data_IF_182204571705
#
_entry.id   IF_182204571705
#
_cell.length_a   1.000
_cell.length_b   1.000
_cell.length_c   1.000
_cell.angle_alpha   90.00
_cell.angle_beta   90.00
_cell.angle_gamma   90.00
#
_symmetry.space_group_name_H-M   'P 1'
#
loop_
_entity.id
_entity.type
_entity.pdbx_description
1 polymer ?
#
# COMPACT_ATOMS: atom_id res chain seq x y z
N UNK A 1 13.63 -18.68 -17.31
CA UNK A 1 12.86 -17.72 -17.25
C UNK A 1 13.32 -15.99 -17.29
N UNK A 2 13.30 -15.72 -18.36
CA UNK A 2 13.87 -14.26 -17.87
C UNK A 2 12.96 -13.29 -17.14
N UNK A 3 13.47 -12.94 -15.95
CA UNK A 3 12.54 -12.06 -14.57
C UNK A 3 12.57 -11.05 -15.37
N UNK A 4 11.64 -10.14 -16.15
CA UNK A 4 11.99 -9.05 -16.96
C UNK A 4 10.49 -8.29 -15.66
N UNK A 5 10.88 -7.86 -14.99
CA UNK A 5 10.30 -6.48 -14.58
C UNK A 5 10.62 -5.83 -12.88
N UNK A 6 12.06 -6.52 -13.05
CA UNK A 6 12.84 -5.64 -11.86
C UNK A 6 13.00 -4.70 -12.17
N UNK A 7 12.74 -3.77 -11.02
CA UNK A 7 13.34 -2.25 -11.71
C UNK A 7 14.45 -1.65 -10.45
N UNK A 8 15.77 -1.42 -10.96
CA UNK A 8 16.87 -0.94 -10.08
C UNK A 8 16.67 0.32 -9.10
N UNK A 9 16.82 -0.30 -8.05
CA UNK A 9 17.07 0.32 -7.20
C UNK A 9 17.20 2.34 -7.05
N UNK A 10 18.59 2.60 -8.10
CA UNK A 10 18.27 4.17 -8.22
C UNK A 10 17.18 4.47 -9.47
N UNK A 11 16.77 3.71 -10.13
CA UNK A 11 15.15 4.00 -11.01
C UNK A 11 14.23 4.61 -9.92
N UNK A 12 14.28 3.33 -9.01
CA UNK A 12 12.78 4.20 -8.24
C UNK A 12 13.27 5.10 -7.45
N UNK A 13 14.57 5.19 -6.84
CA UNK A 13 15.15 6.54 -6.07
C UNK A 13 15.05 8.16 -7.10
N UNK A 14 15.02 7.62 -8.38
CA UNK A 14 14.99 8.45 -9.52
C UNK A 14 13.49 9.24 -9.52
N UNK A 15 12.58 8.17 -9.73
CA UNK A 15 11.02 8.57 -9.58
C UNK A 15 11.18 9.27 -8.55
N UNK A 16 11.33 8.82 -7.30
CA UNK A 16 10.54 9.26 -6.00
C UNK A 16 11.21 11.21 -6.02
N UNK A 17 12.35 11.02 -6.63
CA UNK A 17 12.76 12.49 -7.10
C UNK A 17 12.06 13.47 -7.65
N UNK A 18 11.51 12.64 -8.69
CA UNK A 18 10.66 13.34 -9.77
C UNK A 18 8.80 13.36 -9.41
N UNK A 19 8.36 12.65 -8.73
CA UNK A 19 6.70 12.62 -7.77
C UNK A 19 6.91 13.52 -7.14
N UNK A 20 8.14 13.53 -5.98
CA UNK A 20 7.94 14.69 -4.98
C UNK A 20 7.72 16.00 -5.07
N UNK A 21 6.80 16.77 -4.47
CA UNK A 21 6.36 17.70 -3.97
C UNK A 21 6.13 18.12 -2.64
N UNK A 22 5.70 19.36 -2.35
CA UNK A 22 5.55 19.70 -0.83
C UNK A 22 4.03 19.82 -0.90
N UNK A 23 3.81 19.66 0.33
CA UNK A 23 2.75 19.70 1.16
C UNK A 23 1.53 21.00 1.01
N UNK A 24 0.20 20.87 0.72
CA UNK A 24 -0.73 19.31 0.62
C UNK A 24 -0.49 18.90 -0.46
N UNK A 25 0.23 19.75 -2.05
CA UNK A 25 0.08 18.83 -3.08
C UNK A 25 0.79 17.05 -3.12
N UNK A 26 1.54 17.06 -2.62
CA UNK A 26 1.96 15.84 -1.90
C UNK A 26 1.18 14.86 -1.91
N UNK A 27 -0.41 15.16 -1.66
CA UNK A 27 -0.90 13.90 -0.83
C UNK A 27 -2.08 13.97 -1.91
N UNK A 28 -2.15 14.55 -2.88
CA UNK A 28 -2.86 14.43 -3.59
C UNK A 28 -2.73 13.74 -4.78
N UNK A 29 -3.93 13.63 -5.41
CA UNK A 29 -3.83 11.61 -6.72
C UNK A 29 -2.80 12.41 -8.04
N UNK A 30 -1.79 11.80 -8.01
CA UNK A 30 -0.70 12.29 -9.10
C UNK A 30 -1.30 12.10 -10.75
N UNK A 31 -1.34 13.00 -11.29
CA UNK A 31 -2.22 12.93 -12.50
C UNK A 31 -1.52 12.57 -13.88
N UNK A 32 -2.51 12.02 -15.18
CA UNK A 32 -1.49 11.32 -16.27
C UNK A 32 -0.52 12.23 -17.19
N UNK A 33 -0.88 13.55 -16.81
CA UNK A 33 0.75 14.65 -17.31
C UNK A 33 2.03 14.44 -16.62
N UNK A 34 2.02 13.90 -14.97
CA UNK A 34 2.70 14.03 -14.09
C UNK A 34 3.10 12.88 -14.56
N UNK A 35 2.42 11.26 -14.81
CA UNK A 35 2.66 10.08 -15.18
C UNK A 35 3.65 10.02 -15.83
N UNK A 36 3.20 10.79 -17.18
CA UNK A 36 3.64 11.13 -18.56
C UNK A 36 5.21 11.55 -18.65
N UNK A 37 5.42 12.46 -17.96
CA UNK A 37 6.73 13.45 -17.26
C UNK A 37 7.61 12.34 -17.25
N UNK A 38 7.35 11.72 -15.85
CA UNK A 38 7.90 10.76 -15.16
C UNK A 38 8.60 9.87 -16.12
N UNK A 39 7.10 8.78 -16.61
CA UNK A 39 7.53 7.92 -18.02
C UNK A 39 8.46 8.14 -19.00
N UNK A 40 8.90 9.43 -19.79
CA UNK A 40 9.47 10.03 -20.19
C UNK A 40 10.75 10.16 -20.06
N UNK A 41 10.83 10.92 -18.73
CA UNK A 41 12.62 10.86 -18.27
C UNK A 41 12.95 9.58 -17.60
N UNK A 42 12.07 8.99 -17.39
CA UNK A 42 13.02 7.39 -16.95
C UNK A 42 13.72 6.73 -18.20
N UNK A 43 12.04 6.93 -19.62
CA UNK A 43 13.14 6.43 -20.78
C UNK A 43 14.38 7.14 -21.30
N UNK A 44 13.83 8.63 -21.38
CA UNK A 44 15.27 9.68 -22.10
C UNK A 44 16.64 8.67 -21.42
N UNK A 45 16.81 8.81 -19.36
CA UNK A 45 17.69 8.36 -18.71
C UNK A 45 17.94 7.02 -18.72
N UNK A 46 16.91 5.95 -18.94
CA UNK A 46 17.79 4.99 -18.17
C UNK A 46 17.19 3.44 -19.77
N UNK A 47 17.05 4.70 -20.62
CA UNK A 47 16.33 2.96 -21.84
C UNK A 47 15.27 2.47 -21.02
N UNK A 48 14.23 2.59 -20.12
CA UNK A 48 13.05 1.55 -19.73
C UNK A 48 11.61 2.30 -19.79
N UNK A 49 11.12 1.62 -20.57
CA UNK A 49 9.57 2.06 -20.65
C UNK A 49 8.88 1.56 -19.28
N UNK A 50 8.65 2.03 -18.74
CA UNK A 50 7.77 1.75 -16.98
C UNK A 50 6.13 1.70 -17.14
N UNK A 51 5.27 0.74 -16.35
CA UNK A 51 4.12 0.91 -16.37
C UNK A 51 3.84 1.93 -15.66
N UNK A 52 2.65 2.67 -16.16
CA UNK A 52 2.12 3.77 -15.18
C UNK A 52 1.40 3.23 -13.60
N UNK A 53 1.21 2.17 -12.99
CA UNK A 53 0.65 1.88 -12.09
C UNK A 53 2.19 1.47 -11.26
N UNK A 54 3.60 1.49 -11.68
CA UNK A 54 4.40 1.38 -11.02
C UNK A 54 4.51 2.73 -10.37
N UNK A 55 4.53 3.34 -11.48
CA UNK A 55 4.52 5.38 -10.58
C UNK A 55 3.74 5.53 -9.37
N UNK A 56 2.28 5.07 -9.57
CA UNK A 56 1.20 5.32 -8.87
C UNK A 56 1.62 4.44 -7.25
N UNK A 57 2.05 2.97 -7.70
CA UNK A 57 2.27 2.94 -6.34
C UNK A 57 3.25 3.03 -5.51
N UNK A 58 4.75 3.82 -6.42
CA UNK A 58 5.74 4.22 -5.43
C UNK A 58 5.07 5.50 -5.21
N UNK A 59 4.28 6.01 -5.60
CA UNK A 59 4.15 7.44 -5.09
C UNK A 59 2.97 7.12 -3.62
N UNK A 60 1.66 5.99 -3.78
CA UNK A 60 1.58 4.99 -3.00
C UNK A 60 2.24 5.23 -1.53
N UNK A 61 3.85 4.36 -2.18
CA UNK A 61 4.44 3.69 -0.70
C UNK A 61 5.39 4.91 -0.43
N UNK A 62 5.76 5.86 -0.67
CA UNK A 62 6.56 7.25 -0.68
C UNK A 62 5.66 7.92 0.06
N UNK A 63 4.39 8.41 0.07
CA UNK A 63 3.45 9.37 0.46
C UNK A 63 3.10 8.44 2.27
N UNK A 64 2.85 7.25 1.91
CA UNK A 64 2.36 6.81 3.41
C UNK A 64 3.84 6.20 4.06
N UNK A 65 5.13 6.42 3.67
CA UNK A 65 6.29 6.67 4.39
C UNK A 65 6.78 8.07 5.00
N UNK A 66 5.90 9.13 4.05
CA UNK A 66 6.01 10.16 4.53
C UNK A 66 5.09 10.37 5.79
N UNK A 67 3.78 9.67 6.08
CA UNK A 67 2.67 10.59 6.93
C UNK A 67 3.45 9.75 8.00
N UNK A 68 3.93 8.27 7.84
CA UNK A 68 4.84 7.37 9.01
C UNK A 68 5.71 8.85 9.72
N UNK A 69 6.86 9.33 8.85
CA UNK A 69 7.89 10.00 9.60
C UNK A 69 7.56 11.20 9.74
N UNK A 70 6.60 12.01 9.50
CA UNK A 70 6.07 12.90 10.01
C UNK A 70 5.26 13.35 11.15
N UNK A 71 4.76 11.89 11.46
CA UNK A 71 3.94 11.87 12.75
C UNK A 71 4.23 12.71 14.19
N UNK A 72 5.32 12.41 14.55
CA UNK A 72 6.38 13.15 15.28
C UNK A 72 5.82 14.67 15.95
N UNK A 73 5.40 15.15 14.03
CA UNK A 73 5.35 16.16 14.24
C UNK A 73 4.22 17.07 15.28
N UNK A 74 3.25 16.04 15.13
CA UNK A 74 1.86 16.47 15.75
C UNK A 74 2.20 16.90 17.95
N UNK A 75 3.03 15.49 17.90
CA UNK A 75 3.68 15.98 19.40
C UNK A 75 4.35 17.53 19.33
N UNK A 76 5.64 17.90 18.10
CA UNK A 76 5.51 19.09 18.69
C UNK A 76 4.51 20.42 17.96
N UNK A 77 3.69 20.57 16.83
CA UNK A 77 2.43 21.17 16.88
C UNK A 77 1.43 21.73 16.98
N UNK A 78 0.89 20.06 18.30
CA UNK A 78 -0.15 19.93 17.87
C UNK A 78 -1.31 20.55 18.31
N UNK A 79 -0.71 21.26 19.47
CA UNK A 79 -1.69 22.47 20.44
C UNK A 79 -1.62 24.03 19.36
N UNK A 80 -1.00 24.20 18.81
CA UNK A 80 -0.64 25.11 17.31
C UNK A 80 -1.76 25.06 16.49
N UNK A 81 -1.61 23.73 16.20
CA UNK A 81 -2.67 23.20 14.68
C UNK A 81 -4.63 23.28 15.90
N UNK A 82 -4.82 22.59 17.20
CA UNK A 82 -5.97 23.18 17.20
C UNK A 82 -6.06 24.66 17.73
N UNK A 83 -5.19 25.48 17.93
CA UNK A 83 -5.96 26.70 18.34
C UNK A 83 -5.74 27.63 17.09
N UNK A 84 -5.41 27.20 15.67
CA UNK A 84 -5.26 27.51 14.63
C UNK A 84 -6.44 27.07 13.65
N UNK A 85 -6.93 25.86 14.07
CA UNK A 85 -7.85 25.31 13.32
C UNK A 85 -9.57 25.91 13.83
N UNK A 86 -9.68 26.26 15.40
CA UNK A 86 -10.60 26.50 15.67
C UNK A 86 -10.49 28.04 15.85
N UNK A 87 -9.34 29.00 15.39
CA UNK A 87 -9.47 30.16 14.34
C UNK A 87 -9.77 29.93 12.66
N UNK A 88 -10.66 29.03 12.70
CA UNK A 88 -11.27 28.84 10.87
C UNK A 88 -10.35 28.92 10.31
N UNK A 89 -8.64 28.50 10.47
CA UNK A 89 -7.81 28.28 9.27
C UNK A 89 -8.11 26.81 8.77
N UNK A 90 -7.96 26.62 7.40
CA UNK A 90 -8.56 25.60 6.68
C UNK A 90 -7.40 24.65 6.65
N UNK A 91 -7.75 23.62 6.33
CA UNK A 91 -6.75 22.30 6.84
C UNK A 91 -5.43 22.41 5.64
N UNK A 92 -6.13 22.64 4.51
CA UNK A 92 -4.83 22.97 3.38
C UNK A 92 -3.76 23.92 4.18
N UNK A 93 -4.47 24.70 4.24
CA UNK A 93 -3.57 26.07 4.78
C UNK A 93 -2.54 25.48 5.57
N UNK A 94 -2.65 24.44 6.84
CA UNK A 94 -2.35 23.77 7.76
C UNK A 94 -1.25 22.83 7.44
N UNK A 95 -1.68 22.13 6.62
CA UNK A 95 -1.12 21.15 5.56
C UNK A 95 0.19 22.02 5.45
N UNK A 96 0.40 22.85 4.45
CA UNK A 96 1.17 23.67 3.79
C UNK A 96 2.20 24.29 4.73
N UNK A 97 1.78 24.91 5.97
CA UNK A 97 2.48 25.28 6.87
C UNK A 97 3.49 24.58 7.51
N UNK A 98 2.58 23.32 8.16
CA UNK A 98 3.60 22.26 9.07
C UNK A 98 3.93 21.16 8.53
N UNK A 99 4.10 20.97 7.04
CA UNK A 99 4.22 19.68 6.40
C UNK A 99 3.67 18.76 6.31
N UNK A 100 2.30 18.35 7.55
CA UNK A 100 1.74 17.39 7.67
C UNK A 100 0.56 16.83 6.86
N UNK A 101 0.51 15.92 6.25
CA UNK A 101 -0.82 15.25 5.52
C UNK A 101 -2.29 15.77 6.75
N UNK A 102 -3.40 16.60 4.98
CA UNK A 102 -4.07 17.03 5.38
C UNK A 102 -5.11 16.08 6.01
N UNK A 103 -5.64 15.08 6.10
CA UNK A 103 -6.26 13.57 6.80
C UNK A 103 -5.46 13.71 8.26
N UNK A 104 -3.95 14.03 8.18
CA UNK A 104 -3.72 13.31 9.84
C UNK A 104 -4.07 14.58 10.87
N UNK A 105 -3.46 16.04 10.22
CA UNK A 105 -4.03 16.87 10.61
C UNK A 105 -5.61 17.08 11.17
N UNK A 106 -6.52 16.76 10.11
CA UNK A 106 -8.23 16.74 10.33
C UNK A 106 -7.97 16.03 11.51
N UNK A 107 -7.87 14.81 11.71
CA UNK A 107 -7.90 13.67 12.30
C UNK A 107 -7.60 13.84 14.17
N UNK A 108 -6.47 14.45 14.30
CA UNK A 108 -5.84 15.30 15.16
C UNK A 108 -6.50 16.36 15.83
N UNK A 109 -7.46 17.21 14.56
CA UNK A 109 -8.06 18.58 15.89
C UNK A 109 -9.60 17.87 16.17
N UNK A 110 -9.82 16.85 15.42
CA UNK A 110 -11.55 16.55 15.23
C UNK A 110 -11.41 15.91 16.81
N UNK A 111 -10.43 14.93 17.12
CA UNK A 111 -10.48 14.00 17.93
C UNK A 111 -10.51 15.15 19.36
N UNK A 112 -9.49 16.05 19.09
CA UNK A 112 -9.53 16.58 20.04
C UNK A 112 -10.83 17.84 20.72
N UNK A 113 -11.35 18.07 20.02
CA UNK A 113 -12.39 19.07 19.58
C UNK A 113 -13.51 17.76 20.10
N UNK A 114 -14.23 16.90 19.67
CA UNK A 114 -15.44 16.14 19.91
C UNK A 114 -15.31 14.85 20.63
N UNK A 115 -13.79 14.68 21.31
CA UNK A 115 -13.35 13.48 22.42
C UNK A 115 -14.28 12.12 21.88
N UNK A 116 -14.17 11.72 20.51
CA UNK A 116 -14.33 10.65 20.45
C UNK A 116 -13.39 10.28 18.92
N UNK A 117 -13.06 9.14 18.76
CA UNK A 117 -12.18 8.71 17.48
C UNK A 117 -12.53 8.71 16.77
N UNK A 118 -11.97 9.47 15.41
CA UNK A 118 -12.50 10.26 13.93
C UNK A 118 -13.05 9.17 13.33
N UNK A 119 -12.97 8.05 13.05
CA UNK A 119 -14.00 6.80 13.25
C UNK A 119 -15.54 7.03 13.32
N UNK A 120 -15.46 7.30 14.64
CA UNK A 120 -16.93 7.97 15.30
C UNK A 120 -17.45 9.01 14.83
N UNK A 121 -16.64 10.15 14.85
CA UNK A 121 -16.94 11.31 14.21
C UNK A 121 -17.51 11.07 12.80
N UNK A 122 -16.98 10.47 11.96
CA UNK A 122 -17.60 10.37 10.51
C UNK A 122 -18.58 9.35 10.19
N UNK A 123 -18.56 8.54 11.11
CA UNK A 123 -20.12 7.63 11.31
C UNK A 123 -21.40 8.43 11.50
N UNK A 124 -20.83 9.57 12.22
CA UNK A 124 -22.39 10.61 12.73
C UNK A 124 -22.20 11.79 12.13
N UNK A 125 -22.16 12.26 10.54
CA UNK A 125 -21.97 13.41 10.40
C UNK A 125 -23.29 14.69 10.84
N UNK A 126 -24.15 14.08 11.31
CA UNK A 126 -25.22 15.07 11.17
C UNK A 126 -24.79 15.76 12.42
N UNK A 127 -23.89 15.31 13.59
CA UNK A 127 -23.79 15.85 14.71
C UNK A 127 -22.60 16.91 15.00
N UNK A 128 -21.76 17.37 13.43
CA UNK A 128 -20.43 17.72 13.31
C UNK A 128 -21.17 19.05 12.64
N UNK A 129 -20.15 20.30 13.06
CA UNK A 129 -20.70 21.45 12.57
C UNK A 129 -20.05 21.57 10.92
N UNK A 130 -20.76 23.11 10.20
CA UNK A 130 -20.48 22.99 8.63
C UNK A 130 -19.15 23.58 8.32
N UNK A 131 -18.73 23.84 9.11
CA UNK A 131 -16.94 24.22 9.29
C UNK A 131 -16.14 22.87 8.85
N UNK A 132 -16.34 22.08 9.68
CA UNK A 132 -15.34 20.72 10.32
C UNK A 132 -16.24 20.09 8.99
N UNK A 133 -17.49 19.67 8.09
CA UNK A 133 -17.58 18.69 7.23
C UNK A 133 -17.01 19.52 6.36
N UNK A 134 -17.14 20.64 6.21
CA UNK A 134 -16.47 21.37 4.94
C UNK A 134 -15.01 21.15 4.47
N UNK A 135 -14.07 20.97 6.29
CA UNK A 135 -12.69 20.67 6.09
C UNK A 135 -12.64 18.76 6.24
N UNK A 136 -13.51 18.42 6.44
CA UNK A 136 -13.70 16.04 5.76
C UNK A 136 -13.52 16.20 4.42
N UNK A 137 -14.41 17.11 3.58
CA UNK A 137 -14.46 17.42 2.19
C UNK A 137 -13.48 17.45 1.75
N UNK A 138 -12.67 18.56 2.07
CA UNK A 138 -11.43 19.30 1.86
C UNK A 138 -10.41 18.50 1.98
N UNK A 139 -10.01 17.48 3.04
CA UNK A 139 -8.85 16.84 3.37
C UNK A 139 -9.41 15.48 2.42
N UNK A 140 -10.22 15.33 2.71
CA UNK A 140 -10.56 13.65 2.10
C UNK A 140 -10.12 13.68 0.24
N UNK A 141 -10.41 14.85 0.01
CA UNK A 141 -10.19 15.21 -1.75
C UNK A 141 -8.55 15.36 -2.00
N UNK A 142 -8.25 15.85 -1.04
CA UNK A 142 -6.72 16.20 -0.87
C UNK A 142 -5.42 15.40 -0.71
N UNK A 143 -5.96 14.24 0.14
CA UNK A 143 -5.43 13.26 0.72
C UNK A 143 -5.80 12.16 0.42
N UNK A 144 -5.34 11.47 -0.53
CA UNK A 144 -5.49 10.03 -1.01
C UNK A 144 -4.88 8.88 -0.54
N UNK A 145 -3.74 9.22 0.64
CA UNK A 145 -3.12 7.87 0.56
C UNK A 145 -3.62 7.58 2.16
N UNK A 146 -4.10 8.47 2.88
CA UNK A 146 -4.84 8.44 4.21
C UNK A 146 -6.39 8.64 4.30
N UNK A 147 -7.11 7.82 3.51
CA UNK A 147 -8.41 7.52 3.11
C UNK A 147 -8.79 6.69 3.85
N UNK A 148 -10.14 6.79 4.15
CA UNK A 148 -11.11 5.64 5.41
C UNK A 148 -11.40 4.48 4.72
N UNK A 149 -11.75 4.89 3.02
CA UNK A 149 -12.54 4.46 2.42
C UNK A 149 -11.58 3.65 1.01
N UNK A 150 -11.22 2.08 0.75
CA UNK A 150 -10.96 1.22 0.26
C UNK A 150 -11.31 0.35 -1.14
N UNK A 151 -12.49 0.49 -1.22
CA UNK A 151 -13.77 -0.46 -2.38
C UNK A 151 -12.88 -1.14 -3.39
N UNK A 152 -12.76 0.18 -3.95
CA UNK A 152 -12.34 0.11 -5.71
C UNK A 152 -10.87 -0.71 -5.59
N UNK A 153 -9.97 -0.90 -4.29
CA UNK A 153 -8.75 -1.38 -4.34
C UNK A 153 -9.50 -2.86 -4.11
N UNK A 154 -10.40 -3.04 -3.20
CA UNK A 154 -10.49 -4.97 -2.72
C UNK A 154 -10.41 -5.62 -3.97
N UNK A 155 -11.56 -4.77 -4.89
CA UNK A 155 -12.21 -5.29 -6.34
C UNK A 155 -10.81 -5.90 -7.20
N UNK A 156 -9.91 -4.70 -7.41
CA UNK A 156 -8.43 -5.16 -8.10
C UNK A 156 -7.65 -5.92 -7.54
N UNK A 157 -7.67 -6.17 -6.49
CA UNK A 157 -6.93 -7.04 -5.08
C UNK A 157 -7.60 -8.86 -5.89
N UNK A 158 -8.88 -8.52 -5.42
CA UNK A 158 -9.15 -10.13 -5.95
C UNK A 158 -9.53 -10.69 -7.29
N UNK A 159 -9.48 -9.81 -8.37
CA UNK A 159 -9.56 -9.92 -9.56
C UNK A 159 -7.83 -10.81 -9.59
N UNK A 160 -6.49 -10.28 -8.87
CA UNK A 160 -5.75 -10.34 -9.31
C UNK A 160 -5.15 -11.84 -8.71
N UNK A 161 -6.17 -12.06 -7.49
CA UNK A 161 -6.11 -13.14 -6.86
C UNK A 161 -6.58 -14.32 -7.38
N UNK A 162 -7.25 -14.23 -8.31
CA UNK A 162 -8.55 -14.92 -9.15
C UNK A 162 -7.46 -15.50 -10.63
N UNK A 163 -6.52 -14.41 -10.76
CA UNK A 163 -5.64 -15.01 -11.82
C UNK A 163 -4.47 -15.62 -11.46
N UNK A 164 -4.04 -15.69 -10.17
CA UNK A 164 -3.07 -16.60 -9.99
C UNK A 164 -3.81 -18.15 -9.81
N UNK A 165 -4.82 -17.82 -8.81
CA UNK A 165 -6.15 -19.02 -8.66
C UNK A 165 -6.02 -19.97 -9.80
N UNK A 166 -6.55 -18.86 -11.07
CA UNK A 166 -6.39 -19.90 -12.16
C UNK A 166 -4.91 -21.00 -12.70
N UNK A 167 -4.02 -19.68 -12.14
CA UNK A 167 -2.72 -20.40 -12.95
C UNK A 167 -2.49 -21.53 -12.10
N UNK A 168 -2.64 -21.69 -10.88
CA UNK A 168 -2.38 -22.94 -9.92
C UNK A 168 -3.67 -24.33 -10.07
N UNK A 169 -4.76 -23.65 -11.03
CA UNK A 169 -5.78 -25.03 -11.07
C UNK A 169 -5.28 -25.39 -12.60
N UNK A 170 -4.66 -24.50 -13.61
CA UNK A 170 -4.29 -25.00 -15.00
C UNK A 170 -2.95 -26.31 -14.78
N UNK A 171 -2.21 -25.76 -13.76
CA UNK A 171 -0.75 -26.65 -13.27
C UNK A 171 -1.30 -27.92 -12.34
N UNK A 172 -2.58 -28.10 -12.39
CA UNK A 172 -3.21 -28.80 -11.20
C UNK A 172 -2.56 -28.85 -9.88
N UNK A 173 -2.47 -27.85 -9.47
CA UNK A 173 -2.13 -27.46 -8.11
C UNK A 173 -2.39 -27.77 -6.95
N UNK A 174 -2.78 -28.85 -5.63
CA UNK A 174 -3.58 -28.36 -4.93
C UNK A 174 -3.47 -27.12 -3.94
N UNK A 175 -4.82 -27.07 -3.84
CA UNK A 175 -3.98 -25.67 -2.44
C UNK A 175 -5.57 -25.27 -2.00
N UNK A 176 -5.47 -24.78 -0.94
CA UNK A 176 -6.29 -24.13 0.20
C UNK A 176 -6.46 -22.66 0.19
N UNK A 177 -7.46 -21.98 -0.49
CA UNK A 177 -7.79 -20.35 -0.68
C UNK A 177 -7.57 -20.20 1.15
N UNK A 178 -7.47 -18.51 1.23
CA UNK A 178 -7.57 -17.35 2.57
C UNK A 178 -9.05 -18.01 3.09
N UNK A 179 -9.91 -17.75 2.32
CA UNK A 179 -11.36 -18.47 2.81
C UNK A 179 -11.45 -19.73 3.50
N UNK A 180 -11.22 -20.59 3.24
CA UNK A 180 -11.32 -22.20 3.54
C UNK A 180 -10.42 -22.52 4.84
N UNK A 181 -9.01 -21.57 4.23
CA UNK A 181 -8.07 -21.57 5.63
C UNK A 181 -8.54 -20.60 7.33
N UNK A 182 -9.21 -19.77 6.43
CA UNK A 182 -10.11 -18.88 7.78
C UNK A 182 -11.29 -19.59 8.36
N UNK A 183 -12.05 -20.36 7.77
CA UNK A 183 -13.37 -20.95 8.48
C UNK A 183 -12.64 -22.04 8.83
N UNK A 184 -11.57 -22.78 8.44
CA UNK A 184 -11.04 -23.91 9.08
C UNK A 184 -10.21 -23.17 10.68
N UNK A 185 -9.24 -22.76 10.61
CA UNK A 185 -8.49 -21.92 11.50
C UNK A 185 -9.98 -21.47 12.81
N UNK A 186 -10.88 -20.65 12.24
CA UNK A 186 -11.86 -20.41 13.46
C UNK A 186 -12.52 -21.25 13.70
N UNK A 187 -12.77 -22.54 12.80
CA UNK A 187 -13.26 -23.96 13.88
C UNK A 187 -12.22 -24.33 14.98
N UNK A 188 -11.25 -24.17 15.05
CA UNK A 188 -10.34 -24.93 15.15
C UNK A 188 -9.77 -24.19 16.72
N UNK A 189 -9.62 -22.74 16.29
CA UNK A 189 -9.19 -21.79 17.61
C UNK A 189 -10.21 -20.51 17.92
N UNK A 190 -11.01 -20.34 17.52
CA UNK A 190 -11.89 -19.20 17.74
C UNK A 190 -12.12 -17.49 16.76
N UNK A 191 -11.02 -17.97 15.57
CA UNK A 191 -10.54 -16.85 15.01
C UNK A 191 -9.17 -17.15 14.30
N UNK A 192 -9.32 -16.73 12.63
CA UNK A 192 -8.66 -16.59 11.95
C UNK A 192 -6.98 -16.32 12.28
N UNK A 193 -5.86 -17.24 11.82
CA UNK A 193 -4.70 -16.42 12.67
C UNK A 193 -3.84 -15.94 11.93
N UNK A 194 -3.37 -16.94 10.79
CA UNK A 194 -2.58 -16.79 9.24
C UNK A 194 -2.73 -17.35 8.33
N UNK A 195 -3.49 -15.94 7.64
CA UNK A 195 -4.13 -17.19 6.43
C UNK A 195 -3.71 -16.21 4.92
N UNK A 196 -2.74 -16.87 4.60
CA UNK A 196 -1.88 -16.28 3.27
C UNK A 196 -3.34 -16.97 2.06
N UNK A 197 -3.04 -15.96 0.96
CA UNK A 197 -4.25 -16.03 -0.16
C UNK A 197 -4.12 -17.40 -0.59
N UNK A 198 -3.25 -18.19 -0.71
CA UNK A 198 -2.98 -19.78 -1.22
C UNK A 198 -2.22 -20.16 -0.45
N UNK A 199 -2.71 -21.21 0.31
CA UNK A 199 -1.76 -22.37 1.22
C UNK A 199 -1.69 -23.52 -0.08
N UNK A 200 -0.12 -24.33 -0.15
CA UNK A 200 -0.15 -24.99 -0.74
C UNK A 200 -0.24 -26.69 -0.51
N UNK A 201 -1.17 -27.38 -0.94
CA UNK A 201 -1.11 -28.67 -0.01
C UNK A 201 -0.37 -30.04 -0.92
N UNK A 202 0.38 -29.54 -2.51
CA UNK A 202 0.93 -30.34 -2.94
C UNK A 202 2.36 -30.01 -3.42
N UNK A 203 3.27 -30.82 -3.27
CA UNK A 203 4.51 -30.00 -3.78
C UNK A 203 4.52 -29.19 -4.57
N UNK A 204 5.17 -28.09 -4.61
CA UNK A 204 5.42 -27.16 -5.78
C UNK A 204 7.00 -26.40 -5.30
N UNK A 205 7.94 -26.21 -6.04
CA UNK A 205 9.02 -25.89 -6.78
C UNK A 205 9.30 -24.74 -7.26
N UNK A 206 9.94 -24.01 -7.33
CA UNK A 206 9.82 -22.84 -8.87
C UNK A 206 11.79 -22.25 -8.36
N UNK A 207 12.10 -22.68 -9.18
CA UNK A 207 13.27 -22.09 -9.19
C UNK A 207 14.47 -22.51 -8.42
N UNK A 208 13.85 -23.53 -7.81
CA UNK A 208 14.83 -24.53 -6.91
C UNK A 208 14.10 -24.33 -5.45
N UNK A 209 13.05 -23.49 -5.14
CA UNK A 209 12.66 -22.67 -4.08
C UNK A 209 11.36 -23.50 -3.84
N UNK A 210 10.99 -24.50 -2.48
CA UNK A 210 9.98 -24.89 -2.57
C UNK A 210 8.71 -24.02 -1.68
N UNK A 211 7.93 -24.36 -2.26
CA UNK A 211 6.85 -23.36 -1.80
C UNK A 211 5.58 -23.83 -0.97
N UNK A 212 5.52 -22.99 0.01
CA UNK A 212 4.45 -23.49 0.60
C UNK A 212 3.09 -22.74 1.03
N UNK A 213 3.28 -21.79 1.04
CA UNK A 213 2.41 -20.97 0.70
C UNK A 213 2.61 -19.35 -0.47
N UNK A 214 0.98 -18.93 -1.31
CA UNK A 214 1.53 -17.59 -2.12
C UNK A 214 0.64 -16.53 -1.85
N UNK A 215 1.29 -15.40 -1.48
CA UNK A 215 1.04 -14.33 -1.47
C UNK A 215 0.74 -13.12 -2.56
N UNK A 216 -0.87 -12.59 -2.86
CA UNK A 216 -0.43 -12.22 -4.04
C UNK A 216 -0.85 -10.66 -3.37
N UNK A 217 0.23 -9.49 -4.42
CA UNK A 217 0.57 -8.13 -4.31
C UNK A 217 0.09 -7.25 -5.83
N UNK A 218 -1.60 -6.85 -5.47
CA UNK A 218 -1.91 -6.03 -6.69
C UNK A 218 -1.20 -4.14 -6.67
N UNK A 219 0.11 -4.59 -6.32
CA UNK A 219 1.06 -3.06 -6.56
C UNK A 219 2.58 -3.33 -6.85
N UNK A 220 3.33 -2.64 -7.14
CA UNK A 220 4.93 -2.51 -7.36
C UNK A 220 5.00 -3.19 -6.35
N UNK A 221 6.03 -4.23 -5.73
CA UNK A 221 6.73 -4.13 -4.91
C UNK A 221 8.24 -2.97 -4.47
N UNK A 222 8.09 -2.40 -3.89
CA UNK A 222 9.00 -1.04 -3.53
C UNK A 222 9.62 -1.26 -2.38
N UNK A 223 10.85 -0.92 -2.61
CA UNK A 223 12.37 -0.97 -1.36
C UNK A 223 11.81 0.01 -0.49
N UNK A 224 10.65 0.31 -0.31
CA UNK A 224 10.98 2.06 0.37
C UNK A 224 10.32 1.19 2.12
N UNK A 225 11.00 1.49 3.05
CA UNK A 225 10.92 1.15 4.43
C UNK A 225 9.52 0.96 4.82
N UNK A 226 8.22 1.75 4.48
CA UNK A 226 6.81 1.33 5.01
C UNK A 226 6.38 0.26 4.65
N UNK A 227 6.42 -0.44 3.08
CA UNK A 227 5.77 -1.13 2.47
C UNK A 227 7.03 -2.58 2.74
N UNK A 228 7.97 -2.38 2.86
CA UNK A 228 9.36 -3.69 2.76
C UNK A 228 8.83 -3.92 4.66
N UNK A 229 8.54 -3.47 5.88
CA UNK A 229 8.50 -4.01 7.02
C UNK A 229 7.17 -4.22 6.84
N UNK A 230 5.72 -3.68 6.48
CA UNK A 230 4.45 -4.04 6.32
C UNK A 230 4.39 -5.54 5.73
N UNK A 231 5.65 -5.63 4.56
CA UNK A 231 5.32 -7.16 3.90
C UNK A 231 6.12 -7.99 4.84
N UNK A 232 7.40 -7.54 5.40
CA UNK A 232 8.17 -8.52 6.18
C UNK A 232 7.43 -8.77 7.61
N UNK A 233 6.73 -8.01 8.12
CA UNK A 233 5.60 -8.10 9.20
C UNK A 233 4.91 -9.20 9.15
N UNK A 234 4.24 -9.51 7.67
CA UNK A 234 3.00 -10.31 7.55
C UNK A 234 4.00 -11.84 6.91
N UNK A 235 5.09 -11.89 6.28
CA UNK A 235 5.78 -12.96 5.99
C UNK A 235 6.61 -14.13 6.84
N UNK A 236 7.26 -13.12 7.54
CA UNK A 236 7.30 -13.62 8.91
C UNK A 236 6.55 -14.61 9.54
N UNK A 237 4.97 -14.32 9.97
CA UNK A 237 4.44 -15.09 10.75
C UNK A 237 4.07 -16.45 9.40
N UNK A 238 3.88 -16.28 8.18
CA UNK A 238 3.98 -17.27 7.09
C UNK A 238 4.66 -18.08 7.29
N UNK A 239 5.99 -17.85 7.34
CA UNK A 239 7.48 -18.27 7.14
C UNK A 239 7.61 -19.20 8.57
N UNK A 240 7.41 -18.73 9.90
CA UNK A 240 7.55 -19.34 10.49
C UNK A 240 5.84 -20.77 12.04
N UNK A 241 4.30 -20.87 10.33
CA UNK A 241 3.93 -21.48 10.35
C UNK A 241 3.79 -22.62 9.55
N UNK A 242 4.24 -22.12 7.88
CA UNK A 242 3.99 -22.83 7.06
C UNK A 242 5.43 -22.99 6.70
N UNK A 243 6.41 -22.22 6.43
CA UNK A 243 7.72 -22.54 6.05
C UNK A 243 8.03 -21.62 4.93
N UNK A 244 8.85 -22.04 3.95
CA UNK A 244 9.04 -20.51 3.25
C UNK A 244 7.96 -20.92 2.01
N UNK A 245 7.96 -19.71 1.25
CA UNK A 245 6.63 -19.25 0.10
C UNK A 245 6.99 -18.15 -0.94
N UNK A 246 5.48 -17.85 -1.60
CA UNK A 246 6.00 -16.75 -2.52
C UNK A 246 5.39 -15.43 -2.53
N UNK A 247 5.82 -14.65 -2.92
CA UNK A 247 4.91 -13.11 -2.96
C UNK A 247 5.06 -13.10 -4.66
N UNK A 248 3.73 -12.75 -5.08
CA UNK A 248 3.75 -12.60 -6.18
C UNK A 248 3.02 -10.82 -6.20
N UNK A 249 4.30 -10.06 -6.92
CA UNK A 249 3.52 -8.85 -7.40
C UNK A 249 3.28 -8.65 -8.87
N UNK A 250 1.78 -7.82 -9.08
CA UNK A 250 1.41 -7.48 -10.20
C UNK A 250 2.01 -6.89 -11.57
N UNK A 251 2.44 -5.92 -10.70
CA UNK A 251 3.56 -4.93 -11.41
C UNK A 251 4.82 -4.79 -11.40
N UNK A 252 5.68 -6.10 -11.23
CA UNK A 252 6.70 -6.20 -11.02
C UNK A 252 7.32 -5.58 -9.49
N UNK A 253 8.92 -5.80 -9.20
CA UNK A 253 9.39 -5.42 -7.50
C UNK A 253 10.71 -4.37 -7.87
N UNK A 254 11.59 -3.90 -6.68
CA UNK A 254 12.90 -3.06 -6.83
C UNK A 254 13.93 -4.46 -6.89
N UNK A 255 14.52 -4.60 -7.75
CA UNK A 255 15.80 -5.69 -7.42
C UNK A 255 16.60 -5.79 -6.11
N UNK A 256 16.38 -4.72 -5.19
CA UNK A 256 16.88 -4.95 -3.72
C UNK A 256 15.88 -5.51 -2.94
N UNK A 257 14.69 -5.96 -3.50
CA UNK A 257 13.63 -6.64 -2.45
C UNK A 257 13.68 -7.56 -2.54
N UNK A 258 14.26 -8.13 -0.96
CA UNK A 258 14.66 -9.33 -0.47
C UNK A 258 13.98 -9.63 1.12
N UNK A 259 13.39 -10.80 1.35
CA UNK A 259 12.73 -11.58 2.13
C UNK A 259 13.49 -13.10 2.38
N UNK A 260 13.67 -13.20 3.53
CA UNK A 260 14.51 -14.53 4.25
C UNK A 260 13.16 -15.92 3.14
N UNK A 261 13.80 -17.41 3.11
CA UNK A 261 13.05 -18.05 3.04
C UNK A 261 11.50 -17.81 1.92
N UNK A 262 11.61 -16.46 1.08
CA UNK A 262 10.33 -15.94 0.33
C UNK A 262 10.87 -15.57 -1.20
N UNK A 263 10.54 -16.33 -2.21
CA UNK A 263 11.03 -16.07 -3.31
C UNK A 263 9.86 -15.41 -3.85
N UNK A 264 10.40 -14.12 -4.53
CA UNK A 264 9.84 -12.91 -5.01
C UNK A 264 9.67 -12.91 -6.66
N UNK A 265 8.36 -12.71 -7.50
CA UNK A 265 8.35 -12.94 -8.51
C UNK A 265 7.08 -11.81 -9.26
N UNK A 266 7.37 -11.75 -10.39
CA UNK A 266 6.31 -10.67 -11.33
C UNK A 266 5.23 -11.41 -12.27
N UNK A 267 3.90 -11.15 -12.40
CA UNK A 267 2.63 -12.04 -12.82
C UNK A 267 3.67 -12.12 -14.41
N UNK A 268 3.41 -11.13 -14.76
CA UNK A 268 4.13 -11.32 -16.39
C UNK A 268 5.59 -12.37 -16.17
N UNK A 269 6.13 -12.84 -15.47
CA UNK A 269 7.21 -13.47 -15.48
C UNK A 269 6.43 -15.19 -15.25
N UNK A 270 5.68 -15.46 -14.83
CA UNK A 270 4.44 -16.91 -14.68
C UNK A 270 3.89 -17.05 -15.99
N UNK A 271 4.59 -17.34 -17.26
CA UNK A 271 4.66 -18.51 -17.96
C UNK A 271 5.43 -19.80 -17.33
N UNK A 272 5.20 -20.29 -16.24
CA UNK A 272 5.24 -22.02 -15.88
C UNK A 272 5.42 -22.92 -16.58
N UNK A 273 6.45 -22.92 -17.65
CA UNK A 273 6.59 -23.91 -18.41
C UNK A 273 7.22 -25.22 -17.14
#
# INVERSE_FOLDING_TARGET
>A
IKIINQIPNYVEKYIIKKINKKAPESFGPISDSEINFVKTKVKTKFDLDINPHIIRSIKSAYMKNEIILTHYKLNQYGSKLIKKYNLKKNVLRLSKRYGLSPMTILRYVLESKYKKKFKDIVSNLSTIDEFDLTQIKLASKSDIYNQIDQNDVATEAAEFEKQIEQILIKYKIKYQTQEELSIEQIKIHGHAINTPDFLIKSELIINNHQIKWIDAKNFYGSNINFIKKKIQKQITKYINTYGPGLIVFKYGFNSDLKFDHTLIISIESVDLV
#
